data_IF_973065551115
#
_entry.id   IF_973065551115
#
_cell.length_a   1.000
_cell.length_b   1.000
_cell.length_c   1.000
_cell.angle_alpha   90.00
_cell.angle_beta   90.00
_cell.angle_gamma   90.00
#
_symmetry.space_group_name_H-M   'P 1'
#
loop_
_entity.id
_entity.type
_entity.pdbx_description
1 polymer ?
#
# COMPACT_ATOMS: atom_id res chain seq x y z
N UNK A 1 -38.81 -21.50 17.22
CA UNK A 1 -38.26 -20.74 18.02
C UNK A 1 -37.06 -20.55 17.78
N UNK A 2 -36.99 -19.25 16.46
CA UNK A 2 -35.21 -19.30 16.48
C UNK A 2 -34.75 -18.05 17.16
N UNK A 3 -33.74 -18.54 17.81
CA UNK A 3 -33.02 -17.55 18.74
C UNK A 3 -31.21 -17.36 18.14
N UNK A 4 -31.51 -16.27 17.79
CA UNK A 4 -30.64 -15.38 16.97
C UNK A 4 -30.49 -14.54 18.46
N UNK A 5 -29.07 -14.55 18.96
CA UNK A 5 -28.58 -13.91 19.42
C UNK A 5 -26.94 -13.38 19.07
N UNK A 6 -26.76 -12.06 18.64
CA UNK A 6 -25.51 -11.72 18.09
C UNK A 6 -25.64 -10.42 19.62
N UNK A 7 -24.53 -10.46 20.25
CA UNK A 7 -24.22 -10.12 21.02
C UNK A 7 -22.83 -9.36 20.87
N UNK A 8 -23.18 -7.94 20.49
CA UNK A 8 -21.88 -6.58 20.41
C UNK A 8 -22.41 -5.85 20.99
N UNK A 9 -21.43 -6.43 22.52
CA UNK A 9 -21.36 -5.09 23.65
C UNK A 9 -20.56 -4.07 23.07
N UNK A 10 -21.23 -2.62 22.61
CA UNK A 10 -20.70 -1.48 22.69
C UNK A 10 -20.59 -0.86 24.22
N UNK A 11 -19.13 -0.34 24.62
CA UNK A 11 -18.70 0.12 25.93
C UNK A 11 -19.68 1.28 25.24
N UNK A 12 -20.28 1.80 26.04
CA UNK A 12 -20.46 3.21 25.83
C UNK A 12 -19.43 4.93 26.19
N UNK A 13 -19.01 5.67 24.96
CA UNK A 13 -18.92 7.05 25.59
C UNK A 13 -19.78 7.82 24.38
N UNK A 14 -20.18 8.76 25.89
CA UNK A 14 -21.28 10.01 25.12
C UNK A 14 -20.80 10.47 23.87
N UNK A 15 -21.84 10.40 23.09
CA UNK A 15 -22.10 11.69 21.94
C UNK A 15 -23.31 12.18 22.63
N UNK A 16 -22.62 13.84 22.39
CA UNK A 16 -23.59 14.75 22.30
C UNK A 16 -24.56 14.86 20.87
N UNK A 17 -25.82 14.69 21.03
CA UNK A 17 -26.47 14.66 19.45
C UNK A 17 -26.75 16.73 19.04
N UNK A 18 -26.22 16.68 18.07
CA UNK A 18 -26.79 17.96 17.33
C UNK A 18 -27.42 17.82 16.62
N UNK A 19 -28.66 17.78 17.16
CA UNK A 19 -30.45 17.94 16.11
C UNK A 19 -29.84 18.58 15.32
N UNK A 20 -29.67 18.02 13.76
CA UNK A 20 -30.14 18.84 12.44
C UNK A 20 -31.46 17.92 12.15
N UNK A 21 -32.58 18.94 11.80
CA UNK A 21 -33.68 18.96 11.04
C UNK A 21 -33.73 18.55 9.45
N UNK A 22 -34.37 17.49 9.01
CA UNK A 22 -34.32 16.95 8.05
C UNK A 22 -35.21 18.14 6.90
N UNK A 23 -34.51 18.72 5.57
CA UNK A 23 -35.18 19.31 4.69
C UNK A 23 -35.01 18.24 3.48
N UNK A 24 -36.25 18.38 2.99
CA UNK A 24 -36.07 18.00 1.59
C UNK A 24 -35.07 17.32 0.31
N UNK A 25 -35.22 16.16 0.14
CA UNK A 25 -34.68 15.78 -1.47
C UNK A 25 -34.72 17.11 -1.88
N UNK A 26 -33.49 17.53 -2.79
CA UNK A 26 -33.51 18.31 -4.12
C UNK A 26 -32.49 17.63 -5.00
N UNK A 27 -32.61 16.85 -6.18
CA UNK A 27 -31.72 16.56 -6.84
C UNK A 27 -30.61 17.47 -7.07
N UNK A 28 -29.20 16.74 -7.26
CA UNK A 28 -28.14 17.22 -7.42
C UNK A 28 -27.86 18.20 -9.04
N UNK A 29 -28.05 19.36 -9.29
CA UNK A 29 -27.46 19.31 -10.45
C UNK A 29 -26.47 19.15 -11.16
N UNK A 30 -26.83 18.53 -12.16
CA UNK A 30 -25.09 18.55 -12.67
C UNK A 30 -24.62 20.18 -13.02
N UNK A 31 -23.16 19.99 -12.36
CA UNK A 31 -22.55 21.50 -12.64
C UNK A 31 -22.15 21.35 -14.19
N UNK A 32 -22.85 22.50 -14.59
CA UNK A 32 -22.51 23.41 -15.67
C UNK A 32 -22.29 24.32 -15.18
N UNK A 33 -20.71 24.65 -15.06
CA UNK A 33 -20.09 25.97 -14.58
C UNK A 33 -19.78 26.85 -15.61
N UNK A 34 -19.80 27.91 -15.40
CA UNK A 34 -19.65 29.25 -16.49
C UNK A 34 -18.27 29.65 -15.94
N UNK A 35 -17.17 29.78 -17.04
CA UNK A 35 -16.02 29.86 -16.96
C UNK A 35 -15.45 31.24 -16.44
N UNK A 36 -16.30 32.05 -15.65
CA UNK A 36 -15.88 33.68 -15.21
C UNK A 36 -15.98 33.04 -13.17
N UNK A 37 -15.08 33.53 -12.62
CA UNK A 37 -14.56 33.88 -11.38
C UNK A 37 -14.17 32.40 -10.37
N UNK A 38 -13.64 31.84 -10.86
CA UNK A 38 -12.78 30.80 -9.82
C UNK A 38 -12.31 31.58 -9.14
N UNK A 39 -11.83 31.24 -7.55
CA UNK A 39 -10.71 31.61 -6.77
C UNK A 39 -9.71 30.82 -7.43
N UNK A 40 -8.56 31.70 -7.92
CA UNK A 40 -6.90 30.72 -8.08
C UNK A 40 -6.42 29.69 -7.48
N UNK A 41 -6.45 29.12 -6.07
CA UNK A 41 -6.37 28.18 -5.23
C UNK A 41 -7.41 27.52 -5.50
N UNK A 42 -8.90 27.43 -5.50
CA UNK A 42 -9.63 26.45 -6.09
C UNK A 42 -9.78 26.02 -7.41
N UNK A 43 -9.40 27.07 -8.68
CA UNK A 43 -8.88 26.44 -10.02
C UNK A 43 -8.13 25.46 -9.69
N UNK A 44 -6.67 25.70 -9.07
CA UNK A 44 -5.59 24.70 -9.04
C UNK A 44 -6.01 23.83 -8.34
N UNK A 45 -6.86 23.33 -7.41
CA UNK A 45 -7.58 22.56 -6.63
C UNK A 45 -8.06 21.45 -7.82
N UNK A 46 -9.11 22.57 -8.44
CA UNK A 46 -10.02 22.06 -9.59
C UNK A 46 -9.76 21.13 -10.76
N UNK A 47 -8.56 21.84 -10.95
CA UNK A 47 -7.37 21.00 -12.21
C UNK A 47 -6.45 20.06 -11.53
N UNK A 48 -6.74 19.90 -10.48
CA UNK A 48 -5.19 18.64 -9.85
C UNK A 48 -6.92 17.55 -9.63
N UNK A 49 -8.34 17.72 -9.41
CA UNK A 49 -9.30 16.78 -9.47
C UNK A 49 -10.09 16.52 -11.19
N UNK A 50 -9.47 17.55 -11.87
CA UNK A 50 -9.92 17.52 -13.30
C UNK A 50 -9.29 15.97 -13.98
N UNK A 51 -8.20 15.12 -13.10
CA UNK A 51 -7.68 14.19 -13.76
C UNK A 51 -8.01 12.64 -12.54
N UNK A 52 -9.13 12.57 -12.79
CA UNK A 52 -10.03 11.30 -11.27
C UNK A 52 -9.59 10.43 -12.23
N UNK A 53 -8.57 9.29 -11.94
CA UNK A 53 -8.57 8.10 -12.40
C UNK A 53 -8.99 7.01 -11.33
N UNK A 54 -8.47 5.66 -11.70
CA UNK A 54 -8.75 4.48 -10.86
C UNK A 54 -7.29 4.27 -10.25
N UNK A 55 -6.04 4.62 -11.33
CA UNK A 55 -4.41 4.47 -10.89
C UNK A 55 -3.97 5.53 -12.02
N UNK A 56 -2.77 5.09 -11.68
CA UNK A 56 -1.76 6.52 -11.99
C UNK A 56 -1.66 6.14 -13.52
N UNK A 57 -1.70 5.03 -13.99
CA UNK A 57 -1.86 4.48 -15.43
C UNK A 57 -2.98 4.71 -15.98
N UNK A 58 -4.01 4.61 -15.75
CA UNK A 58 -5.24 5.50 -16.26
C UNK A 58 -5.08 6.57 -15.98
N UNK A 59 -4.76 7.33 -15.30
CA UNK A 59 -4.53 8.80 -15.06
C UNK A 59 -3.10 9.07 -16.66
N UNK A 60 -2.18 8.52 -16.75
CA UNK A 60 -1.20 8.53 -17.93
C UNK A 60 -2.08 8.45 -19.11
N UNK A 61 -2.87 7.23 -19.78
CA UNK A 61 -3.21 6.71 -20.83
C UNK A 61 -4.59 7.74 -21.37
N UNK A 62 -4.70 8.50 -20.00
CA UNK A 62 -6.25 8.85 -20.40
C UNK A 62 -6.19 9.94 -21.03
N UNK A 63 -5.44 10.93 -20.04
CA UNK A 63 -5.12 11.60 -20.17
C UNK A 63 -4.05 12.40 -20.65
N UNK A 64 -2.83 12.22 -20.52
CA UNK A 64 -1.47 12.20 -21.08
C UNK A 64 -0.66 12.69 -20.12
N UNK A 65 -0.42 12.34 -18.48
CA UNK A 65 -0.26 13.48 -17.88
C UNK A 65 1.33 12.00 -17.89
N UNK A 66 2.14 12.66 -17.65
CA UNK A 66 4.04 12.18 -17.64
C UNK A 66 4.52 12.94 -16.57
N UNK A 67 3.94 14.17 -15.99
CA UNK A 67 4.86 14.06 -14.57
C UNK A 67 4.85 13.46 -13.40
N UNK A 68 5.78 13.20 -13.02
CA UNK A 68 6.01 12.15 -11.44
C UNK A 68 5.43 12.88 -10.20
N UNK A 69 4.32 12.73 -8.86
CA UNK A 69 3.94 13.49 -8.49
C UNK A 69 2.57 13.00 -7.48
N UNK A 70 2.24 13.77 -6.75
CA UNK A 70 0.68 13.70 -6.15
C UNK A 70 -0.68 13.75 -7.06
N UNK A 71 -1.69 12.59 -7.17
CA UNK A 71 -2.55 12.60 -7.67
C UNK A 71 -3.62 12.03 -7.07
N UNK A 72 -5.14 13.24 -7.42
CA UNK A 72 -6.18 12.05 -6.73
C UNK A 72 -6.49 11.13 -7.31
N UNK A 73 -6.83 9.56 -6.64
CA UNK A 73 -7.44 9.02 -7.26
C UNK A 73 -8.92 8.11 -6.43
N UNK A 74 -10.03 7.49 -7.44
CA UNK A 74 -11.06 7.32 -7.06
C UNK A 74 -11.13 5.68 -7.36
N UNK A 75 -11.35 4.74 -5.80
CA UNK A 75 -12.16 3.66 -5.93
C UNK A 75 -13.45 3.33 -6.30
N UNK A 76 -13.13 1.55 -6.44
CA UNK A 76 -14.71 1.42 -7.35
C UNK A 76 -16.22 1.48 -6.83
N UNK A 77 -15.97 2.13 -4.93
CA UNK A 77 -16.89 2.46 -4.20
C UNK A 77 -17.33 3.53 -3.97
N UNK A 78 -16.09 4.46 -4.65
CA UNK A 78 -16.38 6.17 -4.73
C UNK A 78 -15.14 6.91 -3.77
N UNK A 79 -14.33 5.88 -3.06
CA UNK A 79 -13.65 6.48 -2.19
C UNK A 79 -12.40 7.39 -2.75
N UNK A 80 -12.67 8.80 -2.55
CA UNK A 80 -11.21 9.67 -2.78
C UNK A 80 -10.19 9.74 -2.09
N UNK A 81 -8.90 9.83 -2.56
CA UNK A 81 -7.80 9.87 -2.32
C UNK A 81 -6.57 10.27 -2.46
N UNK A 82 -5.68 10.30 -2.39
CA UNK A 82 -4.33 10.97 -2.66
C UNK A 82 -2.99 10.33 -2.91
N UNK A 83 -2.50 10.00 -3.53
CA UNK A 83 -1.27 9.03 -3.65
C UNK A 83 -0.18 9.47 -4.69
N UNK A 84 1.18 9.35 -4.07
CA UNK A 84 2.13 9.67 -5.42
C UNK A 84 1.94 8.52 -6.72
N UNK A 85 2.35 9.11 -7.66
CA UNK A 85 2.44 8.26 -9.42
C UNK A 85 3.57 8.43 -9.30
N UNK A 86 4.55 7.12 -9.76
CA UNK A 86 5.39 7.45 -10.69
C UNK A 86 5.03 6.99 -12.52
N UNK A 87 5.25 7.85 -12.91
CA UNK A 87 4.84 8.39 -13.98
C UNK A 87 6.05 8.45 -15.37
N UNK A 88 7.56 7.87 -14.39
CA UNK A 88 8.84 7.62 -15.63
C UNK A 88 9.36 5.84 -15.49
N UNK A 89 9.21 5.50 -14.43
CA UNK A 89 10.26 4.28 -14.58
C UNK A 89 9.52 3.36 -15.26
N UNK A 90 9.87 2.33 -16.11
CA UNK A 90 9.49 1.51 -16.99
C UNK A 90 8.36 2.12 -17.94
N UNK A 91 7.97 3.41 -18.44
CA UNK A 91 7.36 3.85 -19.34
C UNK A 91 5.65 4.42 -18.55
N UNK A 92 6.10 4.11 -16.84
CA UNK A 92 4.92 4.92 -15.93
C UNK A 92 3.52 4.56 -15.79
N UNK A 93 3.19 5.21 -15.02
CA UNK A 93 1.71 5.01 -14.46
C UNK A 93 1.83 4.11 -13.14
N UNK A 94 2.59 3.95 -12.29
CA UNK A 94 3.15 3.34 -11.22
C UNK A 94 2.41 3.82 -10.33
N UNK A 95 1.65 3.28 -9.22
CA UNK A 95 1.00 3.97 -7.86
C UNK A 95 1.49 3.56 -6.54
N UNK A 96 1.57 4.67 -5.61
CA UNK A 96 2.11 4.57 -4.63
C UNK A 96 0.64 3.69 -3.73
N UNK A 97 0.81 2.34 -3.48
CA UNK A 97 -0.33 1.89 -2.31
C UNK A 97 -0.47 1.57 -1.14
N UNK A 98 1.59 1.62 -0.37
CA UNK A 98 1.83 1.23 0.59
C UNK A 98 3.10 1.61 0.81
N UNK A 99 3.84 1.69 1.84
CA UNK A 99 4.91 1.57 2.09
C UNK A 99 5.20 0.76 3.94
N UNK A 100 6.61 0.32 3.98
CA UNK A 100 6.40 -0.57 5.27
C UNK A 100 7.61 0.32 5.69
N UNK A 101 7.92 0.93 7.03
CA UNK A 101 8.22 2.00 8.04
C UNK A 101 8.96 1.51 8.85
N UNK A 102 10.28 0.95 9.43
CA UNK A 102 10.77 0.38 10.90
C UNK A 102 10.76 1.77 11.70
N UNK A 103 10.27 2.64 12.44
CA UNK A 103 10.33 3.31 13.46
C UNK A 103 11.02 3.11 14.69
N UNK A 104 11.13 2.00 15.46
CA UNK A 104 12.36 1.89 16.24
C UNK A 104 12.76 0.18 16.03
N UNK A 105 13.86 -0.30 15.37
CA UNK A 105 14.37 -1.21 15.69
C UNK A 105 14.48 -2.45 17.14
N UNK A 106 14.74 -1.57 18.04
CA UNK A 106 14.76 -1.87 19.36
C UNK A 106 13.01 -2.76 19.92
N UNK A 107 12.29 -1.88 19.63
CA UNK A 107 10.79 -2.29 19.77
C UNK A 107 10.15 -3.42 19.23
N UNK A 108 10.05 -4.43 19.98
CA UNK A 108 9.73 -5.72 18.95
C UNK A 108 8.03 -5.79 19.07
N UNK A 109 7.56 -6.24 18.18
CA UNK A 109 6.06 -5.80 17.66
C UNK A 109 5.35 -4.81 19.04
N UNK A 110 5.97 -3.66 18.86
CA UNK A 110 5.03 -2.29 19.42
C UNK A 110 4.46 -1.28 18.55
N UNK A 111 3.90 0.41 19.47
CA UNK A 111 2.91 0.85 18.54
C UNK A 111 3.70 1.17 17.22
N UNK A 112 3.58 1.26 16.14
CA UNK A 112 4.37 1.50 15.02
C UNK A 112 4.47 -0.03 13.90
N UNK A 113 4.40 -1.29 14.70
CA UNK A 113 4.80 -2.45 14.16
C UNK A 113 3.45 -3.04 12.82
N UNK A 114 2.88 -2.17 12.05
CA UNK A 114 1.67 -2.25 11.51
C UNK A 114 1.95 -3.58 10.92
N UNK A 115 2.80 -3.36 9.46
CA UNK A 115 2.84 -5.01 9.37
C UNK A 115 3.38 -5.99 9.61
N UNK A 116 3.49 -5.85 11.01
CA UNK A 116 3.52 -7.31 12.18
C UNK A 116 2.36 -7.51 13.15
N UNK A 117 2.51 -6.84 13.94
CA UNK A 117 2.08 -6.62 15.35
C UNK A 117 2.25 -5.59 15.96
N UNK A 118 1.05 -4.91 16.61
CA UNK A 118 1.34 -3.78 17.96
C UNK A 118 1.11 -4.95 19.47
N UNK A 119 0.70 -5.94 19.35
CA UNK A 119 0.30 -6.85 20.64
C UNK A 119 1.62 -6.86 20.83
N UNK A 120 2.56 -7.05 20.37
CA UNK A 120 3.94 -8.28 21.14
C UNK A 120 3.99 -9.55 20.46
N UNK A 121 4.51 -9.79 20.52
CA UNK A 121 4.92 -11.88 20.14
C UNK A 121 4.13 -12.24 21.05
N UNK A 122 3.18 -13.06 20.46
CA UNK A 122 2.07 -13.65 20.85
C UNK A 122 1.54 -14.57 20.21
N UNK A 123 1.80 -15.92 20.29
CA UNK A 123 1.41 -17.02 19.62
C UNK A 123 -0.10 -17.31 19.78
N UNK A 124 -1.07 -16.67 20.50
CA UNK A 124 -2.44 -17.17 20.25
C UNK A 124 -3.02 -15.58 19.46
N UNK A 125 -2.16 -15.05 18.81
CA UNK A 125 -2.27 -13.64 17.65
C UNK A 125 -1.44 -13.87 17.06
N UNK A 126 -1.73 -14.68 15.98
CA UNK A 126 -0.79 -15.60 14.73
C UNK A 126 -0.70 -14.90 13.92
N UNK A 127 -1.97 -13.77 13.10
CA UNK A 127 -2.16 -12.79 12.41
C UNK A 127 -1.46 -11.59 12.35
N UNK A 128 -0.89 -11.39 13.50
CA UNK A 128 -0.72 -9.85 13.79
C UNK A 128 -1.57 -8.91 14.03
N UNK A 129 -1.33 -7.93 12.86
CA UNK A 129 -2.15 -6.79 12.50
C UNK A 129 -3.33 -7.32 11.53
N UNK A 130 -2.95 -8.35 10.57
CA UNK A 130 -3.60 -8.90 9.77
C UNK A 130 -3.40 -7.31 8.48
N UNK A 131 -2.39 -7.03 8.57
CA UNK A 131 -2.41 -5.56 7.18
C UNK A 131 -2.84 -6.33 6.15
N UNK A 132 -2.07 -7.00 5.86
CA UNK A 132 -1.57 -7.49 4.52
C UNK A 132 -3.09 -7.96 3.82
N UNK A 133 -3.97 -8.48 4.27
CA UNK A 133 -4.86 -8.86 3.94
C UNK A 133 -6.59 -8.43 4.74
N UNK A 134 -6.18 -7.33 5.13
CA UNK A 134 -7.08 -6.25 5.32
C UNK A 134 -7.53 -5.20 4.81
N UNK A 135 -8.64 -4.49 4.89
CA UNK A 135 -9.19 -3.20 4.78
C UNK A 135 -8.31 -1.91 5.46
N UNK A 136 -8.39 -1.90 5.72
CA UNK A 136 -7.71 -0.88 6.73
C UNK A 136 -6.30 -0.11 5.90
N UNK A 137 -6.51 1.27 6.41
CA UNK A 137 -5.62 2.54 5.35
C UNK A 137 -5.15 3.17 6.41
N UNK A 138 -4.17 4.15 6.61
CA UNK A 138 -3.06 4.64 7.36
C UNK A 138 -2.24 5.50 6.85
N UNK A 139 -1.64 6.36 7.19
CA UNK A 139 -0.63 7.26 7.18
C UNK A 139 -0.79 8.17 6.16
N UNK A 140 -0.07 8.83 5.56
CA UNK A 140 -0.58 9.79 3.85
C UNK A 140 0.70 9.74 3.27
N UNK A 141 0.69 10.15 1.62
CA UNK A 141 1.75 9.72 0.46
C UNK A 141 2.91 10.39 1.17
N UNK A 142 2.53 11.65 1.53
CA UNK A 142 4.04 12.66 1.74
C UNK A 142 4.55 12.11 2.80
N UNK A 143 3.88 11.46 4.19
CA UNK A 143 4.51 10.89 4.94
C UNK A 143 5.31 9.12 4.97
N UNK A 144 5.10 8.97 3.84
CA UNK A 144 5.35 7.68 3.38
C UNK A 144 7.20 6.50 3.68
N UNK A 145 7.80 7.72 4.00
CA UNK A 145 9.34 7.36 5.00
C UNK A 145 9.21 8.20 6.05
N UNK A 146 8.35 8.53 6.19
CA UNK A 146 8.05 9.17 7.99
C UNK A 146 7.22 7.90 8.77
N UNK A 147 6.48 7.48 8.47
CA UNK A 147 5.49 6.22 8.85
C UNK A 147 4.98 5.43 8.19
N UNK A 148 4.55 4.02 8.64
CA UNK A 148 3.73 3.12 7.60
C UNK A 148 2.55 4.09 6.35
N UNK A 149 2.22 3.60 5.21
CA UNK A 149 1.65 4.35 4.38
C UNK A 149 0.75 2.99 4.13
N UNK A 150 -0.27 2.68 3.85
CA UNK A 150 -1.60 1.92 3.13
C UNK A 150 -2.58 2.55 2.56
N UNK A 151 -2.88 3.15 1.57
CA UNK A 151 -4.12 3.52 0.88
C UNK A 151 -5.45 2.50 0.12
N UNK A 152 -6.39 3.29 -0.24
CA UNK A 152 -7.01 1.98 -0.72
C UNK A 152 -6.97 1.41 -1.93
N UNK A 153 -6.05 2.03 -2.62
CA UNK A 153 -5.79 1.21 -3.98
C UNK A 153 -4.91 -0.11 -3.61
N UNK A 154 -4.38 0.05 -2.79
CA UNK A 154 -3.83 -1.59 -2.15
C UNK A 154 -4.79 -2.90 -2.57
N UNK A 155 -5.84 -2.67 -2.29
CA UNK A 155 -6.89 -3.57 -2.48
C UNK A 155 -8.11 -3.23 -3.34
N UNK A 156 -8.17 -2.38 -3.96
CA UNK A 156 -9.02 -1.94 -4.74
C UNK A 156 -8.20 -2.03 -6.21
N UNK A 157 -7.23 -1.53 -6.63
CA UNK A 157 -6.57 -1.23 -8.15
C UNK A 157 -6.33 -2.83 -8.47
N UNK A 158 -6.61 -3.14 -9.67
CA UNK A 158 -6.35 -4.09 -10.58
C UNK A 158 -5.05 -3.75 -11.41
N UNK A 159 -3.99 -4.52 -10.86
CA UNK A 159 -2.65 -4.12 -11.50
C UNK A 159 -1.94 -5.83 -12.13
N UNK A 160 -0.86 -5.59 -12.72
CA UNK A 160 -0.15 -6.64 -13.35
C UNK A 160 0.86 -6.98 -12.76
N UNK A 161 1.36 -5.77 -11.90
CA UNK A 161 3.27 -6.08 -11.72
C UNK A 161 3.47 -5.05 -10.20
N UNK A 162 4.49 -4.93 -9.74
CA UNK A 162 4.76 -4.55 -8.47
C UNK A 162 5.56 -3.61 -8.65
N UNK A 163 6.28 -2.59 -7.81
CA UNK A 163 7.47 -1.32 -7.84
C UNK A 163 7.50 -1.29 -6.63
N UNK A 164 9.28 -1.67 -6.45
CA UNK A 164 9.76 -1.14 -4.78
C UNK A 164 10.74 -0.53 -4.93
N UNK A 165 10.66 0.50 -4.10
CA UNK A 165 11.63 1.42 -3.80
C UNK A 165 12.27 1.53 -2.56
N UNK A 166 13.81 1.44 -2.18
CA UNK A 166 14.46 1.43 -0.97
C UNK A 166 14.39 2.70 -0.65
N UNK A 167 13.77 3.21 0.19
CA UNK A 167 14.24 5.25 0.21
C UNK A 167 14.33 5.65 1.41
N UNK A 168 15.73 6.13 1.63
CA UNK A 168 15.83 6.82 3.04
C UNK A 168 14.70 7.21 3.67
N UNK A 169 14.99 6.84 5.53
CA UNK A 169 13.85 7.55 6.04
C UNK A 169 13.91 9.22 6.14
N UNK A 170 12.32 9.59 6.27
CA UNK A 170 12.34 11.21 6.24
C UNK A 170 12.48 11.75 5.05
N UNK A 171 13.00 11.01 4.07
CA UNK A 171 13.49 12.14 2.41
C UNK A 171 11.97 12.85 1.82
N UNK A 172 12.21 14.13 1.46
CA UNK A 172 11.20 14.88 0.92
C UNK A 172 10.81 13.77 -0.31
N UNK A 173 9.69 14.20 -0.76
CA UNK A 173 8.68 13.13 -1.80
C UNK A 173 9.17 13.52 -3.16
N UNK A 174 9.69 15.27 -3.11
CA UNK A 174 10.66 15.21 -4.27
C UNK A 174 11.54 14.60 -4.54
N UNK A 175 12.30 13.76 -3.70
CA UNK A 175 13.86 13.53 -3.62
C UNK A 175 13.87 11.84 -3.69
N UNK A 176 12.75 11.37 -3.94
CA UNK A 176 12.54 9.82 -3.29
C UNK A 176 13.06 9.03 -4.68
N UNK A 177 12.98 9.66 -5.68
CA UNK A 177 13.30 8.90 -7.04
C UNK A 177 15.14 8.88 -7.13
N UNK A 178 15.38 10.04 -6.45
CA UNK A 178 17.15 10.83 -6.54
C UNK A 178 17.62 10.03 -5.63
N UNK A 179 17.49 9.89 -4.54
CA UNK A 179 17.73 9.45 -3.01
C UNK A 179 17.31 7.57 -2.72
N UNK A 180 16.67 6.80 -3.66
CA UNK A 180 16.49 5.86 -3.63
C UNK A 180 17.92 4.89 -3.62
N UNK A 181 17.78 4.20 -2.44
CA UNK A 181 19.54 3.02 -2.82
C UNK A 181 19.22 2.18 -3.72
N UNK A 182 17.70 1.92 -3.38
CA UNK A 182 17.45 0.80 -4.87
C UNK A 182 16.22 0.29 -5.53
N UNK A 183 15.75 0.27 -6.43
CA UNK A 183 14.76 0.46 -6.83
C UNK A 183 14.88 -0.25 -8.17
N UNK A 184 13.69 -1.44 -8.13
CA UNK A 184 12.85 -2.64 -9.18
C UNK A 184 11.78 -2.83 -9.26
N UNK A 185 11.36 -3.39 -10.38
CA UNK A 185 10.29 -3.44 -10.59
C UNK A 185 9.75 -5.22 -11.01
N UNK A 186 8.62 -5.92 -11.31
CA UNK A 186 8.18 -7.43 -12.22
C UNK A 186 7.65 -6.52 -13.46
N UNK A 187 8.25 -7.46 -14.39
CA UNK A 187 7.25 -7.48 -15.82
C UNK A 187 6.69 -8.67 -16.85
N UNK A 188 6.66 -9.55 -15.47
CA UNK A 188 5.60 -10.90 -16.15
C UNK A 188 4.13 -11.00 -15.81
N UNK A 189 3.48 -9.56 -15.38
CA UNK A 189 2.42 -9.42 -15.18
C UNK A 189 2.07 -10.48 -13.90
N UNK A 190 2.40 -11.01 -13.08
CA UNK A 190 2.13 -12.22 -12.01
C UNK A 190 0.99 -12.09 -11.10
N UNK A 191 0.56 -11.10 -10.81
CA UNK A 191 -0.57 -10.26 -9.98
C UNK A 191 -1.96 -10.51 -10.63
N UNK A 192 -2.09 -10.91 -12.09
CA UNK A 192 -3.39 -11.13 -13.03
C UNK A 192 -3.76 -12.70 -11.90
N UNK A 193 -2.35 -13.75 -11.80
CA UNK A 193 -2.95 -14.71 -11.19
C UNK A 193 -2.81 -14.88 -9.79
N UNK A 194 -3.21 -13.86 -9.64
CA UNK A 194 -3.42 -13.60 -7.83
C UNK A 194 -4.07 -12.77 -7.15
N UNK A 195 -5.18 -12.66 -8.30
CA UNK A 195 -6.57 -11.26 -7.77
C UNK A 195 -5.54 -9.66 -8.20
N UNK A 196 -4.98 -9.87 -8.79
CA UNK A 196 -4.52 -8.58 -9.37
C UNK A 196 -3.77 -7.10 -8.38
N UNK A 197 -4.09 -8.10 -7.19
CA UNK A 197 -3.03 -7.18 -6.19
C UNK A 197 -2.62 -7.73 -5.21
N UNK A 198 -1.69 -7.11 -4.38
CA UNK A 198 -1.08 -7.74 -2.97
C UNK A 198 -2.25 -8.30 -1.69
N UNK A 199 -3.40 -7.46 -1.71
CA UNK A 199 -4.98 -7.97 -0.86
C UNK A 199 -4.91 -9.49 -1.56
N UNK A 200 -4.87 -9.51 -2.75
CA UNK A 200 -5.29 -10.83 -2.83
C UNK A 200 -4.61 -11.69 -2.70
N UNK A 201 -3.49 -11.53 -2.97
CA UNK A 201 -2.30 -12.65 -3.06
C UNK A 201 -1.96 -12.77 -1.68
N UNK A 202 -2.09 -11.80 -0.55
CA UNK A 202 -1.59 -12.50 0.55
C UNK A 202 -3.30 -12.77 1.11
N UNK A 203 -4.30 -12.87 0.72
CA UNK A 203 -5.31 -13.61 1.24
C UNK A 203 -5.29 -14.98 0.69
N UNK A 204 -4.98 -15.45 -0.42
CA UNK A 204 -4.42 -16.74 -1.23
C UNK A 204 -3.04 -17.26 -0.50
N UNK A 205 -2.03 -16.50 -0.19
CA UNK A 205 -0.83 -16.94 0.63
C UNK A 205 -0.70 -15.96 1.97
N UNK A 206 -1.46 -16.62 3.06
CA UNK A 206 -1.72 -15.75 4.43
C UNK A 206 -0.39 -15.85 5.18
N UNK A 207 -0.12 -14.59 5.28
CA UNK A 207 1.19 -14.14 6.58
C UNK A 207 0.57 -14.59 8.02
N UNK A 208 0.59 -15.83 7.99
CA UNK A 208 0.11 -16.62 9.16
C UNK A 208 1.32 -16.85 10.32
N UNK A 209 1.70 -17.19 11.54
CA UNK A 209 2.20 -17.92 12.26
C UNK A 209 1.87 -19.26 12.38
N UNK A 210 2.74 -20.34 11.81
CA UNK A 210 2.23 -21.93 11.95
C UNK A 210 1.39 -22.16 11.24
N UNK A 211 1.27 -21.47 9.59
CA UNK A 211 0.84 -21.74 8.41
C UNK A 211 2.25 -22.32 7.52
N UNK A 212 1.97 -23.84 7.37
CA UNK A 212 2.68 -24.61 6.44
C UNK A 212 4.18 -24.46 7.32
N UNK A 213 4.74 -25.35 6.17
CA UNK A 213 6.68 -25.71 6.63
C UNK A 213 7.09 -25.07 5.38
N UNK A 214 8.52 -25.08 5.98
CA UNK A 214 9.47 -24.15 5.03
C UNK A 214 9.74 -24.82 3.83
N UNK A 215 9.99 -23.91 3.22
CA UNK A 215 10.29 -24.25 1.45
C UNK A 215 9.30 -25.44 0.53
N UNK A 216 8.28 -25.69 1.10
CA UNK A 216 6.69 -26.32 1.12
C UNK A 216 5.68 -25.17 0.62
N UNK A 217 5.19 -24.25 1.46
CA UNK A 217 4.48 -23.09 1.54
C UNK A 217 4.87 -22.18 1.35
N UNK A 218 5.95 -21.94 0.57
CA UNK A 218 6.21 -20.33 0.54
C UNK A 218 5.87 -20.06 -0.87
N UNK A 219 5.39 -18.85 -0.64
CA UNK A 219 4.61 -18.09 -1.96
C UNK A 219 5.43 -17.66 -3.13
N UNK A 220 4.78 -17.30 -3.88
CA UNK A 220 5.55 -17.22 -5.52
C UNK A 220 6.57 -15.94 -5.26
N UNK A 221 7.63 -16.82 -5.64
CA UNK A 221 8.89 -15.85 -6.12
C UNK A 221 9.38 -15.26 -7.40
N UNK A 222 9.03 -14.49 -7.51
CA UNK A 222 8.92 -13.20 -8.95
C UNK A 222 10.14 -12.87 -9.25
N UNK A 223 10.87 -12.91 -10.37
CA UNK A 223 11.89 -12.45 -10.86
C UNK A 223 11.75 -10.50 -10.94
N UNK A 224 13.04 -9.84 -10.50
CA UNK A 224 12.92 -8.06 -10.69
C UNK A 224 13.75 -7.84 -12.01
N UNK A 225 13.36 -6.87 -12.32
CA UNK A 225 14.36 -5.84 -13.18
C UNK A 225 14.62 -4.53 -12.54
N UNK A 226 15.95 -4.27 -12.20
CA UNK A 226 16.67 -3.02 -11.32
C UNK A 226 16.87 -2.09 -11.94
N UNK A 227 16.09 -0.69 -11.21
CA UNK A 227 15.80 0.76 -12.14
C UNK A 227 16.78 1.38 -11.46
N UNK A 228 17.53 0.70 -10.33
CA UNK A 228 18.61 1.61 -9.45
C UNK A 228 19.06 0.93 -8.36
N UNK A 229 20.55 0.15 -8.46
CA UNK A 229 21.02 -0.46 -8.00
C UNK A 229 21.02 -1.77 -9.27
N UNK A 230 21.85 -2.86 -8.30
CA UNK A 230 21.96 -4.22 -9.00
C UNK A 230 21.49 -5.56 -7.96
N UNK A 231 21.97 -6.52 -8.44
CA UNK A 231 21.84 -7.94 -7.65
C UNK A 231 22.75 -7.77 -6.79
N UNK A 232 24.02 -7.32 -7.26
CA UNK A 232 25.49 -7.53 -6.47
C UNK A 232 25.32 -5.99 -5.39
N UNK A 233 24.86 -5.26 -5.32
CA UNK A 233 24.67 -4.07 -4.50
C UNK A 233 22.97 -4.54 -3.88
N UNK A 234 22.66 -4.84 -3.62
CA UNK A 234 21.36 -5.40 -3.05
C UNK A 234 22.10 -6.36 -2.22
N UNK A 235 22.84 -7.06 -2.32
CA UNK A 235 23.53 -8.37 -1.65
C UNK A 235 24.07 -7.53 -0.29
N UNK A 236 24.80 -6.64 -0.12
CA UNK A 236 25.85 -6.09 0.74
C UNK A 236 24.17 -5.05 1.34
N UNK A 237 23.16 -4.65 1.13
CA UNK A 237 22.29 -4.45 1.86
C UNK A 237 21.89 -5.38 3.12
N UNK A 238 22.11 -6.48 3.06
CA UNK A 238 21.72 -7.51 3.99
C UNK A 238 22.48 -7.98 4.57
N UNK A 239 22.34 -8.41 5.50
CA UNK A 239 23.25 -8.85 6.25
C UNK A 239 24.64 -10.41 6.39
N UNK A 240 25.51 -10.63 6.47
CA UNK A 240 26.31 -11.83 5.94
C UNK A 240 25.96 -12.90 5.72
N UNK A 241 24.71 -13.45 7.02
CA UNK A 241 24.74 -14.67 6.68
C UNK A 241 23.40 -14.81 6.08
N UNK A 242 22.85 -13.60 5.17
CA UNK A 242 21.62 -13.79 4.67
C UNK A 242 22.00 -13.87 2.51
N UNK A 243 22.63 -13.57 2.79
CA UNK A 243 23.48 -12.99 1.82
C UNK A 243 23.65 -14.67 0.75
N UNK A 244 23.56 -15.44 1.17
CA UNK A 244 23.18 -17.38 0.57
C UNK A 244 21.70 -17.26 -0.37
N UNK A 245 20.87 -16.38 0.04
CA UNK A 245 19.68 -16.23 -0.46
C UNK A 245 19.64 -16.08 -1.92
N UNK A 246 18.33 -16.15 -2.51
CA UNK A 246 18.65 -16.48 -4.18
C UNK A 246 18.12 -14.38 -4.61
N UNK A 247 18.57 -13.77 -4.80
CA UNK A 247 18.81 -12.31 -4.82
C UNK A 247 18.36 -12.14 -6.40
N UNK A 248 17.23 -10.91 -6.69
CA UNK A 248 16.77 -11.09 -8.13
C UNK A 248 15.52 -11.43 -8.01
N UNK A 249 14.82 -11.92 -6.91
CA UNK A 249 13.38 -12.23 -6.94
C UNK A 249 12.57 -11.42 -5.55
N UNK A 250 11.30 -10.93 -6.00
CA UNK A 250 10.28 -10.66 -4.64
C UNK A 250 9.17 -11.64 -4.07
N UNK A 251 9.31 -11.83 -3.39
CA UNK A 251 9.03 -13.64 -2.71
C UNK A 251 7.81 -13.22 -1.74
N UNK A 252 6.61 -13.27 -2.09
CA UNK A 252 5.14 -13.06 -1.55
C UNK A 252 4.79 -13.49 -0.55
N UNK A 253 4.96 -14.54 -0.01
CA UNK A 253 5.42 -15.14 1.71
C UNK A 253 5.80 -15.97 2.12
N UNK A 254 7.05 -16.02 3.35
CA UNK A 254 7.85 -16.99 3.40
C UNK A 254 6.92 -17.88 4.40
N UNK A 255 6.84 -19.29 4.70
CA UNK A 255 6.51 -19.93 5.31
C UNK A 255 7.14 -20.02 7.00
N UNK A 256 6.82 -19.88 7.69
CA UNK A 256 7.38 -19.52 9.41
C UNK A 256 7.90 -20.01 9.87
N UNK A 257 7.79 -21.72 9.59
CA UNK A 257 8.83 -22.46 10.47
C UNK A 257 10.45 -22.51 9.79
N UNK A 258 10.26 -21.77 8.57
CA UNK A 258 12.23 -21.31 8.10
C UNK A 258 12.81 -20.38 9.37
N UNK A 259 12.12 -19.72 10.82
CA UNK A 259 12.48 -18.66 11.25
C UNK A 259 11.66 -17.71 10.39
N UNK A 260 11.10 -16.87 12.09
CA UNK A 260 10.68 -15.51 11.23
C UNK A 260 10.88 -14.22 10.56
N UNK A 261 10.37 -14.32 9.28
CA UNK A 261 11.29 -13.88 8.05
C UNK A 261 9.97 -13.17 7.32
N UNK A 262 10.22 -12.08 7.04
CA UNK A 262 9.08 -10.83 6.45
C UNK A 262 9.03 -11.05 4.94
N UNK A 263 7.71 -11.26 4.73
CA UNK A 263 6.96 -11.38 3.40
C UNK A 263 7.62 -10.03 2.00
N UNK A 264 8.44 -9.33 2.45
CA UNK A 264 9.29 -8.37 1.40
C UNK A 264 10.83 -8.75 1.36
N UNK A 265 11.32 -9.72 1.81
CA UNK A 265 13.06 -10.00 1.54
C UNK A 265 13.49 -9.00 2.35
N UNK A 266 13.49 -8.49 3.69
CA UNK A 266 14.31 -7.66 4.44
C UNK A 266 14.38 -8.69 5.66
N UNK A 267 15.81 -8.76 5.81
CA UNK A 267 16.27 -9.07 7.17
C UNK A 267 15.94 -8.01 7.87
N UNK A 268 15.42 -7.59 9.18
CA UNK A 268 15.75 -6.14 10.00
C UNK A 268 16.44 -6.68 11.08
#
# INVERSE_FOLDING_TARGET
MFLRILLSLSLSLNLWFCEVSLTTQQEAPSIIMDDTNINPEAAKLLSRIKYVGRSCKEIREKYHVYDDGLYYLITSRGVLYQTFCDMTTAGGGWTLVASVHENNMYGKCTVGDRWSSQQGDNPNWPDGDGTWANTVTFGAAEAATSDDFKNPGYYDIVAQDVSVWHVPNNSELEQWSTASILRYHTENHFLTLHGGNLFNLFKKFPVRFGIGTCNINNGPAIPIVYDTGDAISTKYLYGPHSRESDIGFVQGSIATDCASKDPVGGDI
#
